data_IF_902996093541
#
_entry.id   IF_902996093541
#
_cell.length_a   1.000
_cell.length_b   1.000
_cell.length_c   1.000
_cell.angle_alpha   90.00
_cell.angle_beta   90.00
_cell.angle_gamma   90.00
#
_symmetry.space_group_name_H-M   'P 1'
#
loop_
_entity.id
_entity.type
_entity.pdbx_description
1 polymer ?
#
# COMPACT_ATOMS: atom_id res chain seq x y z
N UNK A 1 28.30 33.19 11.70
CA UNK A 1 27.18 32.27 11.95
C UNK A 1 25.94 32.28 11.26
N UNK A 2 25.75 31.15 10.32
CA UNK A 2 24.80 31.28 9.24
C UNK A 2 23.82 30.34 9.45
N UNK A 3 22.48 30.51 9.86
CA UNK A 3 21.24 30.30 10.64
C UNK A 3 21.01 29.70 8.90
N UNK A 4 21.15 28.08 9.11
CA UNK A 4 20.45 27.32 7.95
C UNK A 4 18.97 27.43 7.83
N UNK A 5 18.15 28.18 7.00
CA UNK A 5 16.38 28.40 7.03
C UNK A 5 16.29 26.88 6.80
N UNK A 6 15.33 26.11 7.87
CA UNK A 6 14.67 24.82 7.56
C UNK A 6 13.77 25.16 6.67
N UNK A 7 13.98 24.46 5.24
CA UNK A 7 12.77 24.03 4.07
C UNK A 7 11.84 23.39 4.74
N UNK A 8 10.80 24.47 4.97
CA UNK A 8 9.32 23.83 4.91
C UNK A 8 9.10 22.84 3.81
N UNK A 9 9.15 21.50 3.87
CA UNK A 9 8.82 20.46 3.41
C UNK A 9 7.36 20.36 2.64
N UNK A 10 6.30 20.59 2.10
CA UNK A 10 5.30 20.38 1.70
C UNK A 10 4.60 19.05 1.90
N UNK A 11 3.22 19.11 2.43
CA UNK A 11 2.43 17.87 2.87
C UNK A 11 2.86 16.07 2.34
N UNK A 12 3.88 16.70 1.15
CA UNK A 12 4.72 15.55 0.79
C UNK A 12 5.72 15.03 1.26
N UNK A 13 6.05 15.24 2.29
CA UNK A 13 7.56 14.91 2.90
C UNK A 13 7.87 14.12 3.44
N UNK A 14 6.63 12.99 3.95
CA UNK A 14 7.28 11.80 4.32
C UNK A 14 5.85 10.43 3.78
N UNK A 15 6.33 9.97 3.42
CA UNK A 15 4.98 9.06 3.22
C UNK A 15 5.39 7.72 4.00
N UNK A 16 4.20 6.98 4.50
CA UNK A 16 4.17 5.76 5.41
C UNK A 16 4.29 4.81 3.94
N UNK A 17 5.32 3.64 4.35
CA UNK A 17 5.65 2.96 3.44
C UNK A 17 5.85 1.24 4.44
N UNK A 18 5.80 0.43 3.64
CA UNK A 18 5.60 -0.90 4.19
C UNK A 18 7.03 -1.81 3.85
N UNK A 19 7.75 -2.06 4.64
CA UNK A 19 9.05 -2.68 4.26
C UNK A 19 9.01 -4.12 5.01
N UNK A 20 10.48 -4.79 4.68
CA UNK A 20 10.30 -6.45 4.93
C UNK A 20 12.00 -6.54 5.03
N UNK A 21 12.97 -6.99 5.81
CA UNK A 21 14.03 -7.27 5.51
C UNK A 21 14.28 -9.14 6.49
N UNK A 22 15.24 -9.92 5.68
CA UNK A 22 15.73 -11.34 6.26
C UNK A 22 15.50 -11.32 7.80
N UNK A 23 16.06 -10.36 8.33
CA UNK A 23 15.66 -10.63 9.98
C UNK A 23 14.31 -10.95 10.25
N UNK A 24 13.44 -10.18 9.77
CA UNK A 24 12.41 -10.48 9.74
C UNK A 24 10.96 -11.16 9.04
N UNK A 25 10.48 -12.46 9.57
CA UNK A 25 9.29 -13.01 8.53
C UNK A 25 8.09 -11.66 8.69
N UNK A 26 7.98 -10.80 9.11
CA UNK A 26 6.74 -9.89 8.98
C UNK A 26 7.04 -8.43 8.29
N UNK A 27 5.70 -7.72 8.22
CA UNK A 27 6.10 -6.58 7.39
C UNK A 27 5.80 -5.51 8.42
N UNK A 28 6.86 -4.73 8.47
CA UNK A 28 6.53 -3.59 9.50
C UNK A 28 6.28 -2.55 9.02
N UNK A 29 5.79 -1.49 9.32
CA UNK A 29 5.44 0.15 9.22
C UNK A 29 6.63 1.01 9.31
N UNK A 30 6.74 1.95 7.95
CA UNK A 30 7.68 2.74 8.30
C UNK A 30 7.55 4.21 7.72
N UNK A 31 8.49 4.99 7.34
CA UNK A 31 8.15 6.24 6.59
C UNK A 31 9.55 6.34 5.70
N UNK A 32 9.11 7.37 4.54
CA UNK A 32 9.85 7.57 3.73
C UNK A 32 9.61 8.97 2.76
N UNK A 33 10.97 9.91 3.10
CA UNK A 33 10.38 10.99 2.39
C UNK A 33 10.49 11.22 0.52
N UNK A 34 10.45 9.73 -0.02
CA UNK A 34 10.87 10.23 -1.64
C UNK A 34 12.25 10.47 -2.53
N UNK A 35 12.81 11.06 -1.32
CA UNK A 35 13.86 11.47 -1.49
C UNK A 35 15.05 10.13 -1.94
N UNK A 36 16.44 10.08 -3.08
CA UNK A 36 16.77 9.14 -3.53
C UNK A 36 18.20 9.16 -2.67
N UNK A 37 18.23 8.65 -1.45
CA UNK A 37 19.37 8.47 -0.31
C UNK A 37 20.13 6.87 -0.79
N UNK A 38 21.40 7.07 -1.89
CA UNK A 38 21.37 5.65 -2.37
C UNK A 38 22.35 4.93 -1.32
N UNK A 39 22.09 3.35 -1.30
CA UNK A 39 21.75 2.73 -2.26
C UNK A 39 20.50 1.72 -1.66
N UNK A 40 19.75 2.67 -1.46
CA UNK A 40 18.74 2.14 -0.42
C UNK A 40 19.27 2.18 1.12
N UNK A 41 18.60 2.34 2.20
CA UNK A 41 18.37 1.57 3.46
C UNK A 41 18.64 2.30 4.67
N UNK A 42 17.24 2.76 5.11
CA UNK A 42 16.63 2.69 6.46
C UNK A 42 15.09 3.65 6.28
N UNK A 43 14.57 2.64 6.16
CA UNK A 43 13.48 3.15 6.20
C UNK A 43 12.64 3.76 7.63
N UNK A 44 12.27 5.42 7.58
CA UNK A 44 12.24 6.00 8.92
C UNK A 44 11.35 5.60 10.05
N UNK A 45 11.65 5.00 11.06
CA UNK A 45 10.61 4.65 12.14
C UNK A 45 10.60 5.96 13.11
N UNK A 46 9.13 5.98 13.21
CA UNK A 46 8.71 7.01 14.66
C UNK A 46 9.34 6.00 16.14
N UNK A 47 9.49 6.53 17.43
CA UNK A 47 9.40 5.90 17.99
C UNK A 47 8.17 4.89 18.26
N UNK A 48 6.50 5.11 18.32
CA UNK A 48 5.82 3.81 18.00
C UNK A 48 6.21 2.87 17.25
N UNK A 49 6.81 2.88 16.05
CA UNK A 49 6.65 1.81 14.94
C UNK A 49 8.07 0.98 15.15
N UNK A 50 9.05 1.73 15.95
CA UNK A 50 10.12 1.15 16.37
C UNK A 50 10.12 0.34 17.65
N UNK A 51 9.09 0.68 18.65
CA UNK A 51 8.89 0.12 19.80
C UNK A 51 8.30 -1.35 19.33
N UNK A 52 7.56 -1.68 17.82
CA UNK A 52 7.16 -2.51 17.17
C UNK A 52 7.97 -3.47 16.81
N UNK A 53 8.68 -3.21 16.57
CA UNK A 53 9.69 -3.54 15.78
C UNK A 53 10.43 -4.69 17.25
N UNK A 54 11.11 -4.01 18.32
CA UNK A 54 11.40 -4.72 19.57
C UNK A 54 10.83 -6.00 19.95
N UNK A 55 9.61 -5.91 19.69
CA UNK A 55 8.58 -6.98 19.89
C UNK A 55 8.84 -7.87 18.75
N UNK A 56 9.39 -7.64 17.75
CA UNK A 56 9.68 -8.62 16.99
C UNK A 56 11.45 -9.37 16.60
N UNK A 57 12.29 -8.13 17.21
CA UNK A 57 13.58 -8.88 17.04
C UNK A 57 13.91 -8.18 18.91
N UNK A 58 14.40 -9.67 19.25
CA UNK A 58 14.55 -9.78 20.53
C UNK A 58 15.90 -8.78 21.23
N UNK A 59 16.54 -9.03 20.32
CA UNK A 59 18.07 -7.82 20.99
C UNK A 59 18.33 -6.46 20.32
N UNK A 60 16.67 -6.03 19.72
CA UNK A 60 16.24 -4.26 19.66
C UNK A 60 15.90 -4.33 20.97
N UNK A 61 15.84 -3.08 21.80
CA UNK A 61 15.14 -2.43 22.75
C UNK A 61 15.54 -1.21 22.52
N UNK A 62 14.38 -0.18 23.70
CA UNK A 62 14.49 1.62 23.11
C UNK A 62 15.31 1.79 24.89
N UNK A 63 15.93 2.83 24.60
CA UNK A 63 16.49 3.24 25.99
C UNK A 63 15.77 4.83 25.59
N UNK A 64 15.40 4.80 26.84
CA UNK A 64 15.11 6.07 27.45
C UNK A 64 15.59 7.12 27.60
N UNK A 65 17.03 7.65 28.45
CA UNK A 65 17.53 8.08 28.94
C UNK A 65 18.41 8.44 27.39
N UNK A 66 18.80 7.95 26.58
CA UNK A 66 19.51 8.39 25.76
C UNK A 66 18.43 8.62 24.68
N UNK A 67 17.45 8.13 24.37
CA UNK A 67 16.32 8.54 23.06
C UNK A 67 17.14 7.72 22.04
N UNK A 68 17.38 6.86 21.75
CA UNK A 68 17.62 5.92 20.62
C UNK A 68 17.61 3.96 21.25
N UNK A 69 17.53 3.75 20.05
CA UNK A 69 17.33 2.81 19.72
C UNK A 69 18.72 1.66 20.12
N UNK A 70 19.09 0.34 20.80
CA UNK A 70 19.89 -0.46 20.76
C UNK A 70 20.11 -1.95 20.19
N UNK A 71 20.80 -1.81 19.65
CA UNK A 71 20.86 -3.16 19.08
C UNK A 71 21.85 -4.22 19.67
N UNK A 72 21.63 -5.32 20.43
CA UNK A 72 22.76 -6.18 21.17
C UNK A 72 23.29 -7.56 20.61
N UNK A 73 24.36 -7.31 19.62
CA UNK A 73 24.78 -8.36 18.72
C UNK A 73 25.94 -9.08 19.31
N UNK A 74 26.38 -10.65 19.32
CA UNK A 74 27.92 -10.93 20.10
C UNK A 74 28.39 -10.48 21.42
N UNK A 75 27.91 -9.46 21.75
CA UNK A 75 27.77 -8.66 22.78
C UNK A 75 28.29 -7.29 22.71
N UNK A 76 28.01 -6.81 21.41
CA UNK A 76 27.93 -5.15 20.82
C UNK A 76 26.97 -4.33 21.15
N UNK A 77 27.08 -3.27 21.28
CA UNK A 77 26.06 -2.52 21.36
C UNK A 77 26.16 -1.60 19.81
N UNK A 78 24.99 -1.68 19.05
CA UNK A 78 24.99 -0.74 18.34
C UNK A 78 23.55 0.43 18.56
N UNK A 79 24.02 1.40 18.62
CA UNK A 79 22.97 2.17 18.14
C UNK A 79 22.12 3.11 17.25
N UNK A 80 21.06 3.42 17.27
CA UNK A 80 20.04 3.95 16.59
C UNK A 80 19.48 5.41 17.40
N UNK A 81 20.55 5.77 17.07
CA UNK A 81 20.19 7.82 17.11
C UNK A 81 18.56 8.14 16.90
N UNK A 82 18.07 9.15 17.90
CA UNK A 82 17.24 10.07 17.15
C UNK A 82 17.78 10.69 15.70
N UNK A 83 17.08 11.15 15.13
CA UNK A 83 17.21 12.05 13.67
C UNK A 83 15.65 12.95 13.67
N UNK A 84 16.06 14.18 14.30
CA UNK A 84 14.70 14.95 14.34
C UNK A 84 14.58 15.75 12.65
N UNK A 85 13.24 15.46 12.57
CA UNK A 85 12.68 16.19 10.93
C UNK A 85 11.69 17.12 11.42
N UNK A 86 11.65 18.55 10.26
CA UNK A 86 10.43 18.98 10.82
C UNK A 86 9.41 19.46 9.93
N UNK A 87 8.28 18.21 9.48
CA UNK A 87 7.36 18.56 9.14
C UNK A 87 6.57 19.32 9.51
N UNK A 88 5.33 20.03 8.23
CA UNK A 88 4.70 21.13 8.26
C UNK A 88 4.51 22.07 9.57
N UNK A 89 5.85 22.25 10.23
CA UNK A 89 6.54 23.14 11.18
C UNK A 89 6.41 22.44 12.15
N UNK A 90 5.70 21.07 12.67
CA UNK A 90 6.40 20.16 13.72
C UNK A 90 7.58 19.53 13.91
N UNK A 91 8.11 19.31 14.51
CA UNK A 91 9.25 18.84 14.79
C UNK A 91 9.14 17.43 15.16
N UNK A 92 9.48 16.61 14.46
CA UNK A 92 8.94 15.07 14.52
C UNK A 92 10.37 14.38 15.00
N UNK A 93 10.42 13.03 15.44
CA UNK A 93 11.23 11.97 16.03
C UNK A 93 11.14 10.52 14.99
N UNK A 94 12.21 11.02 14.29
CA UNK A 94 12.36 9.17 13.34
C UNK A 94 13.84 8.69 13.59
N UNK A 95 14.00 7.09 13.41
CA UNK A 95 14.47 6.18 13.74
C UNK A 95 15.24 5.81 12.47
N UNK A 96 16.55 5.73 12.22
CA UNK A 96 16.78 4.55 11.02
C UNK A 96 17.65 3.59 11.36
N UNK A 97 16.88 2.39 11.30
CA UNK A 97 16.90 1.07 12.40
C UNK A 97 17.39 0.13 11.57
N UNK A 98 18.35 -0.10 11.88
CA UNK A 98 18.97 -1.65 10.75
C UNK A 98 19.20 -1.03 9.26
N UNK A 99 20.01 -0.37 9.06
CA UNK A 99 20.35 0.28 7.68
C UNK A 99 20.83 -0.69 6.87
N UNK A 100 21.66 -1.67 7.76
CA UNK A 100 22.55 -2.88 6.82
C UNK A 100 21.38 -4.13 6.73
N UNK A 101 20.33 -3.89 7.44
CA UNK A 101 19.54 -5.29 7.75
C UNK A 101 19.19 -5.97 6.02
N UNK A 102 19.27 -4.94 4.62
CA UNK A 102 18.63 -5.09 3.35
C UNK A 102 17.04 -5.18 3.37
N UNK A 103 16.20 -4.18 4.15
CA UNK A 103 15.27 -3.49 3.85
C UNK A 103 14.81 -3.56 2.07
N UNK A 104 13.23 -4.33 1.98
CA UNK A 104 12.97 -4.37 0.72
C UNK A 104 11.64 -3.31 1.10
N UNK A 105 10.81 -3.26 -0.09
CA UNK A 105 9.50 -2.58 0.12
C UNK A 105 8.43 -4.15 0.15
N UNK A 106 7.75 -4.04 1.11
CA UNK A 106 6.48 -5.58 1.12
C UNK A 106 5.94 -5.81 -0.47
N UNK A 107 5.94 -6.56 -1.00
CA UNK A 107 5.31 -7.19 -1.56
C UNK A 107 3.40 -6.59 -1.25
N UNK A 108 3.49 -7.05 -0.26
CA UNK A 108 2.29 -6.98 0.67
C UNK A 108 2.49 -5.66 1.83
N UNK A 109 1.56 -5.31 1.19
CA UNK A 109 1.40 -3.85 2.34
C UNK A 109 0.47 -4.09 3.63
N UNK A 110 -0.07 -5.15 3.68
CA UNK A 110 -0.96 -5.61 4.78
C UNK A 110 -1.25 -6.80 4.71
N UNK A 111 -1.18 -7.42 6.06
CA UNK A 111 -2.47 -8.31 6.25
C UNK A 111 -3.33 -7.25 7.06
N UNK A 112 -4.14 -7.55 5.39
CA UNK A 112 -5.80 -6.57 5.35
C UNK A 112 -6.62 -6.70 6.94
N UNK A 113 -6.38 -5.26 7.53
CA UNK A 113 -7.54 -5.30 8.28
C UNK A 113 -9.25 -4.69 7.35
N UNK A 114 -9.12 -6.06 7.18
CA UNK A 114 -10.59 -6.13 5.91
C UNK A 114 -10.22 -7.05 5.40
N UNK A 115 -11.76 -7.93 4.62
CA UNK A 115 -10.84 -9.31 4.51
C UNK A 115 -10.39 -9.30 2.67
N UNK A 116 -9.52 -10.08 2.57
CA UNK A 116 -9.24 -9.48 1.13
C UNK A 116 -9.56 -10.19 -0.08
N UNK A 117 -10.41 -9.87 -0.95
CA UNK A 117 -10.62 -10.31 -2.07
C UNK A 117 -9.42 -10.54 -3.08
N UNK A 118 -9.63 -12.01 -3.84
CA UNK A 118 -8.31 -12.24 -4.46
C UNK A 118 -8.99 -12.91 -5.80
N UNK A 119 -8.40 -11.85 -6.63
CA UNK A 119 -8.79 -10.91 -8.25
C UNK A 119 -8.15 -11.52 -9.03
N UNK A 120 -8.47 -12.34 -9.91
CA UNK A 120 -7.96 -12.78 -11.23
C UNK A 120 -7.47 -11.63 -12.34
N UNK A 121 -6.39 -11.31 -12.71
CA UNK A 121 -5.56 -10.45 -13.38
C UNK A 121 -5.03 -11.00 -14.75
N UNK A 122 -4.77 -10.18 -16.26
CA UNK A 122 -4.25 -11.18 -16.75
C UNK A 122 -2.53 -10.42 -17.04
N UNK A 123 -1.39 -11.46 -17.33
CA UNK A 123 -0.14 -11.18 -16.95
C UNK A 123 0.35 -9.80 -17.25
N UNK A 124 -0.10 -9.38 -18.40
CA UNK A 124 0.43 -7.89 -19.03
C UNK A 124 -0.25 -7.17 -17.89
N UNK A 125 -1.39 -6.87 -17.11
CA UNK A 125 -2.15 -6.03 -16.38
C UNK A 125 -1.18 -6.23 -14.91
N UNK A 126 -1.18 -7.15 -15.02
CA UNK A 126 0.30 -7.84 -13.55
C UNK A 126 1.32 -6.71 -13.88
N UNK A 127 2.16 -7.27 -14.61
CA UNK A 127 3.08 -6.47 -14.88
C UNK A 127 2.90 -4.73 -14.68
N UNK A 128 1.90 -4.75 -15.79
CA UNK A 128 1.71 -3.07 -15.53
C UNK A 128 1.60 -2.55 -14.11
N UNK A 129 0.83 -3.06 -13.47
CA UNK A 129 0.42 -2.84 -11.65
C UNK A 129 2.00 -2.54 -10.88
N UNK A 130 3.35 -4.16 -11.41
CA UNK A 130 3.83 -4.07 -10.29
C UNK A 130 5.24 -2.91 -10.92
N UNK A 131 4.78 -2.31 -12.21
CA UNK A 131 5.85 -1.00 -12.57
C UNK A 131 5.46 0.07 -12.02
N UNK A 132 4.29 0.13 -11.90
CA UNK A 132 3.86 1.47 -11.28
C UNK A 132 3.58 1.19 -9.75
N UNK A 133 3.55 0.20 -9.17
CA UNK A 133 3.74 0.21 -7.82
C UNK A 133 5.33 0.42 -7.49
N UNK A 134 6.16 -0.20 -8.63
CA UNK A 134 7.10 -0.08 -8.09
C UNK A 134 7.85 1.47 -8.23
N UNK A 135 7.34 2.52 -9.44
CA UNK A 135 7.57 3.56 -9.38
C UNK A 135 7.15 4.59 -8.15
N UNK A 136 6.24 4.16 -8.00
CA UNK A 136 5.40 4.90 -6.56
C UNK A 136 5.84 4.42 -5.31
N UNK A 137 6.82 3.68 -5.39
CA UNK A 137 7.10 2.48 -3.68
C UNK A 137 6.09 2.20 -3.34
N UNK A 138 5.25 1.92 -3.32
CA UNK A 138 4.00 1.21 -2.94
C UNK A 138 3.68 -0.57 -3.16
N UNK A 139 3.50 -1.10 -2.43
CA UNK A 139 3.38 -2.78 -2.15
C UNK A 139 1.92 -3.26 -3.21
N UNK A 140 1.98 -4.27 -4.07
CA UNK A 140 1.12 -4.55 -4.97
C UNK A 140 -0.47 -4.80 -4.81
N UNK A 141 -0.86 -4.70 -3.55
CA UNK A 141 -1.62 -4.56 -3.04
C UNK A 141 -2.33 -3.41 -2.59
N UNK A 142 -1.69 -2.76 -1.92
CA UNK A 142 -2.06 -1.08 -1.98
C UNK A 142 -2.48 0.11 -2.93
N UNK A 143 -1.08 -0.45 -4.23
CA UNK A 143 -1.18 0.05 -5.62
C UNK A 143 -2.70 -0.15 -6.21
N UNK A 144 -3.10 -1.67 -5.86
CA UNK A 144 -4.28 -2.05 -6.61
C UNK A 144 -6.00 -1.21 -5.59
N UNK A 145 -5.75 -1.39 -4.59
CA UNK A 145 -6.58 -0.31 -3.66
C UNK A 145 -6.73 0.73 -4.23
N UNK A 146 -5.57 2.00 -4.53
CA UNK A 146 -4.94 2.95 -4.98
C UNK A 146 -5.83 3.33 -6.18
N UNK A 147 -5.48 2.42 -6.90
CA UNK A 147 -6.24 2.36 -8.51
C UNK A 147 -7.84 2.14 -8.84
N UNK A 148 -8.36 1.11 -7.07
CA UNK A 148 -9.89 0.72 -7.48
C UNK A 148 -10.25 2.12 -6.94
N UNK A 149 -9.67 2.99 -6.22
CA UNK A 149 -10.26 4.03 -5.75
C UNK A 149 -10.43 5.57 -6.63
N UNK A 150 -9.21 5.57 -7.19
CA UNK A 150 -8.99 6.27 -8.66
C UNK A 150 -10.11 5.99 -9.53
N UNK A 151 -10.51 5.10 -10.13
CA UNK A 151 -11.18 4.36 -11.08
C UNK A 151 -12.81 4.86 -10.69
N UNK A 152 -12.96 4.80 -9.12
CA UNK A 152 -14.44 4.69 -8.85
C UNK A 152 -14.51 6.60 -8.75
N UNK A 153 -13.25 7.29 -7.89
CA UNK A 153 -13.64 8.67 -8.14
C UNK A 153 -13.64 9.48 -9.96
N UNK A 154 -12.92 8.75 -10.45
CA UNK A 154 -13.02 9.48 -12.19
C UNK A 154 -14.32 9.45 -12.33
N UNK A 155 -15.30 8.27 -11.99
CA UNK A 155 -16.41 7.88 -12.91
C UNK A 155 -17.24 8.61 -11.98
N UNK A 156 -17.04 8.83 -10.53
CA UNK A 156 -18.14 9.80 -9.79
C UNK A 156 -17.64 11.22 -10.19
N UNK A 157 -16.55 11.32 -10.76
CA UNK A 157 -16.69 13.20 -11.34
C UNK A 157 -16.61 13.96 -9.92
N UNK A 158 -15.91 13.30 -8.78
CA UNK A 158 -15.92 14.16 -7.07
C UNK A 158 -17.44 14.44 -7.12
N UNK A 159 -18.65 13.78 -6.96
CA UNK A 159 -19.86 14.06 -6.84
C UNK A 159 -20.15 13.47 -5.58
N UNK A 160 -20.66 14.25 -4.92
CA UNK A 160 -21.25 13.85 -3.62
C UNK A 160 -22.54 12.97 -3.44
N UNK A 161 -23.30 12.89 -4.39
CA UNK A 161 -24.21 12.17 -4.70
C UNK A 161 -23.60 10.67 -5.30
N UNK A 162 -24.63 9.59 -4.93
CA UNK A 162 -24.04 8.10 -5.70
C UNK A 162 -24.67 7.61 -6.90
N UNK A 163 -24.21 8.49 -7.74
CA UNK A 163 -24.88 8.15 -9.26
C UNK A 163 -24.02 7.09 -9.53
N UNK A 164 -24.49 5.80 -9.83
CA UNK A 164 -24.11 4.17 -10.37
C UNK A 164 -24.33 4.03 -12.03
N UNK A 165 -24.79 4.95 -12.52
CA UNK A 165 -25.16 4.87 -14.05
C UNK A 165 -23.97 4.88 -14.82
N UNK A 166 -22.93 5.29 -14.14
CA UNK A 166 -21.27 5.24 -15.37
C UNK A 166 -20.65 3.91 -14.71
N UNK A 167 -21.27 2.90 -13.89
CA UNK A 167 -20.71 1.84 -13.90
C UNK A 167 -21.30 0.76 -14.63
N UNK A 168 -22.68 0.74 -15.43
CA UNK A 168 -22.83 0.00 -16.48
C UNK A 168 -22.76 -1.09 -17.27
N UNK A 169 -21.33 -0.44 -17.85
CA UNK A 169 -20.55 -1.39 -18.96
C UNK A 169 -19.60 -1.87 -18.36
N UNK A 170 -19.33 -1.36 -16.81
CA UNK A 170 -18.35 -2.58 -15.82
C UNK A 170 -19.30 -3.33 -15.36
N UNK A 171 -20.29 -3.27 -14.82
CA UNK A 171 -21.10 -4.14 -14.38
C UNK A 171 -21.49 -5.01 -15.40
N UNK A 172 -21.76 -5.29 -16.75
CA UNK A 172 -21.99 -6.02 -18.03
C UNK A 172 -20.51 -6.71 -17.98
N UNK A 173 -19.35 -6.45 -18.07
CA UNK A 173 -18.05 -7.08 -18.13
C UNK A 173 -18.03 -7.70 -16.77
N UNK A 174 -18.33 -7.32 -15.72
CA UNK A 174 -18.08 -8.24 -14.96
C UNK A 174 -19.29 -9.44 -14.65
N UNK A 175 -20.57 -9.14 -15.47
CA UNK A 175 -21.64 -10.25 -15.28
C UNK A 175 -20.73 -11.62 -16.07
N UNK A 176 -20.34 -10.81 -17.41
CA UNK A 176 -19.96 -11.69 -18.59
C UNK A 176 -19.14 -12.84 -18.04
N UNK A 177 -18.53 -13.98 -18.52
CA UNK A 177 -17.50 -14.56 -18.50
C UNK A 177 -15.88 -14.48 -17.61
N UNK A 178 -15.45 -15.01 -16.52
CA UNK A 178 -14.32 -14.60 -16.03
C UNK A 178 -13.46 -14.66 -17.43
N UNK A 179 -12.40 -13.26 -16.33
CA UNK A 179 -10.90 -13.40 -17.13
C UNK A 179 -10.52 -14.53 -17.37
N UNK A 180 -10.17 -14.59 -18.97
CA UNK A 180 -9.77 -16.08 -19.74
C UNK A 180 -8.58 -16.98 -18.92
N UNK A 181 -8.32 -18.14 -19.77
CA UNK A 181 -7.40 -19.04 -19.01
C UNK A 181 -6.01 -18.55 -19.26
N UNK A 182 -5.11 -18.44 -18.30
CA UNK A 182 -3.81 -17.73 -18.33
C UNK A 182 -4.30 -16.55 -17.67
N UNK A 183 -4.92 -16.58 -16.31
CA UNK A 183 -4.55 -15.32 -15.26
C UNK A 183 -4.04 -15.32 -13.99
N UNK A 184 -3.27 -14.62 -13.50
CA UNK A 184 -2.88 -14.51 -12.23
C UNK A 184 -3.26 -14.07 -10.70
N UNK A 185 -3.58 -14.71 -9.54
CA UNK A 185 -4.47 -14.58 -8.41
C UNK A 185 -3.77 -13.69 -7.43
N UNK A 186 -4.44 -12.17 -7.67
CA UNK A 186 -4.07 -11.28 -6.57
C UNK A 186 -4.34 -10.81 -5.66
N UNK A 187 -3.95 -10.21 -4.25
CA UNK A 187 -4.66 -10.45 -3.33
C UNK A 187 -5.25 -8.61 -3.09
N UNK A 188 -6.49 -8.23 -3.28
CA UNK A 188 -6.63 -6.43 -3.41
C UNK A 188 -7.70 -6.58 -2.02
N UNK A 189 -7.17 -5.04 -1.07
CA UNK A 189 -7.97 -4.91 -0.10
C UNK A 189 -8.91 -3.57 -0.65
N UNK A 190 -9.89 -3.54 -0.54
CA UNK A 190 -11.35 -1.98 -0.91
C UNK A 190 -11.68 -1.32 0.18
N UNK A 191 -10.67 -1.29 1.34
CA UNK A 191 -11.11 -0.10 2.25
C UNK A 191 -11.42 0.73 2.18
N UNK A 192 -11.43 1.88 1.22
CA UNK A 192 -12.11 3.42 1.28
C UNK A 192 -13.62 3.46 0.11
N UNK A 193 -13.99 2.49 -0.87
CA UNK A 193 -14.66 2.35 -1.63
C UNK A 193 -15.22 0.66 -1.62
N UNK A 194 -15.32 -0.08 -0.63
CA UNK A 194 -15.64 -1.62 -0.20
C UNK A 194 -17.24 -1.09 -0.73
N UNK A 195 -18.01 0.25 -0.12
CA UNK A 195 -19.43 0.25 -0.13
C UNK A 195 -19.98 0.65 -1.54
N UNK A 196 -19.19 0.81 -2.82
CA UNK A 196 -19.35 0.96 -4.31
C UNK A 196 -19.10 -0.10 -4.98
N UNK A 197 -18.25 -0.83 -4.50
CA UNK A 197 -18.45 -2.47 -5.41
C UNK A 197 -19.55 -3.31 -4.41
N UNK A 198 -19.97 -3.25 -2.94
CA UNK A 198 -21.00 -3.68 -2.44
C UNK A 198 -21.91 -3.17 -2.79
N UNK A 199 -22.38 -1.97 -3.85
CA UNK A 199 -23.81 -1.34 -4.27
C UNK A 199 -23.83 -1.98 -5.54
N UNK A 200 -22.71 -1.76 -6.36
CA UNK A 200 -22.16 -2.91 -7.59
C UNK A 200 -22.82 -4.50 -7.63
N UNK A 201 -22.26 -4.71 -6.65
CA UNK A 201 -22.84 -6.47 -6.66
C UNK A 201 -24.26 -6.80 -6.64
N UNK A 202 -24.88 -5.71 -6.32
CA UNK A 202 -26.27 -6.03 -5.83
C UNK A 202 -27.26 -5.44 -7.29
N UNK A 203 -26.72 -4.46 -7.77
CA UNK A 203 -27.06 -3.90 -9.20
C UNK A 203 -27.09 -4.46 -10.45
N UNK A 204 -26.52 -5.63 -10.64
CA UNK A 204 -26.86 -6.67 -11.96
C UNK A 204 -28.13 -7.19 -11.73
N UNK A 205 -28.50 -7.08 -13.26
CA UNK A 205 -29.60 -7.84 -13.56
C UNK A 205 -29.36 -9.09 -14.68
N UNK A 206 -28.07 -9.84 -14.25
CA UNK A 206 -27.52 -11.09 -14.72
C UNK A 206 -28.06 -12.23 -13.55
N UNK A 207 -28.60 -12.94 -13.92
CA UNK A 207 -29.31 -13.95 -13.15
C UNK A 207 -27.86 -14.88 -12.64
N UNK A 208 -27.17 -15.52 -13.45
CA UNK A 208 -26.00 -15.90 -13.19
C UNK A 208 -25.35 -15.67 -12.44
N UNK A 209 -25.08 -14.20 -12.74
CA UNK A 209 -23.82 -13.37 -11.81
C UNK A 209 -24.04 -13.36 -10.35
N UNK A 210 -25.72 -12.94 -10.46
CA UNK A 210 -26.61 -12.59 -9.04
C UNK A 210 -26.46 -14.26 -8.28
N UNK A 211 -26.12 -15.39 -8.73
CA UNK A 211 -26.22 -16.92 -8.11
C UNK A 211 -24.83 -16.87 -7.16
N UNK A 212 -24.21 -15.79 -7.90
CA UNK A 212 -22.72 -16.02 -7.06
C UNK A 212 -22.40 -15.90 -5.69
N UNK A 213 -21.56 -16.36 -4.75
CA UNK A 213 -21.20 -15.66 -3.32
C UNK A 213 -20.64 -14.53 -3.44
N UNK A 214 -21.44 -13.71 -2.19
CA UNK A 214 -21.18 -12.19 -2.33
C UNK A 214 -19.81 -11.54 -3.17
N UNK A 215 -18.74 -12.32 -2.11
CA UNK A 215 -17.60 -11.99 -2.26
C UNK A 215 -16.74 -12.73 -3.54
N UNK A 216 -17.27 -13.38 -4.50
CA UNK A 216 -16.68 -13.64 -5.90
C UNK A 216 -17.90 -12.61 -7.17
N UNK A 217 -18.74 -12.34 -6.35
CA UNK A 217 -19.25 -10.60 -7.44
C UNK A 217 -18.79 -9.35 -6.89
N UNK A 218 -17.95 -9.22 -5.83
CA UNK A 218 -16.80 -8.19 -5.85
C UNK A 218 -15.91 -8.68 -6.26
N UNK A 219 -15.27 -10.01 -6.09
CA UNK A 219 -13.71 -10.16 -6.88
C UNK A 219 -13.88 -9.80 -8.52
N UNK A 220 -14.82 -10.58 -8.89
CA UNK A 220 -15.56 -10.18 -10.43
C UNK A 220 -15.61 -8.61 -10.49
N UNK A 221 -15.99 -7.89 -10.03
CA UNK A 221 -16.48 -5.77 -10.27
C UNK A 221 -15.13 -5.74 -10.30
N UNK A 222 -14.09 -6.23 -9.48
CA UNK A 222 -13.00 -5.71 -9.09
C UNK A 222 -11.85 -6.13 -10.36
N UNK A 223 -11.77 -7.04 -10.48
CA UNK A 223 -11.20 -7.48 -12.07
C UNK A 223 -11.50 -6.89 -12.96
N UNK A 224 -13.04 -6.71 -13.24
CA UNK A 224 -13.20 -5.71 -14.55
C UNK A 224 -12.57 -4.21 -14.28
N UNK A 225 -12.79 -3.65 -12.82
CA UNK A 225 -12.31 -2.61 -12.96
C UNK A 225 -10.95 -2.24 -12.95
N UNK A 226 -9.87 -3.28 -12.60
CA UNK A 226 -8.19 -3.25 -12.67
C UNK A 226 -8.18 -3.48 -14.23
N UNK A 227 -9.08 -4.72 -14.76
CA UNK A 227 -8.57 -4.88 -16.26
C UNK A 227 -9.51 -3.65 -17.14
N UNK A 228 -10.35 -3.18 -16.92
CA UNK A 228 -10.70 -1.87 -17.70
C UNK A 228 -9.82 -0.46 -17.43
N UNK A 229 -9.48 -0.30 -16.35
CA UNK A 229 -8.02 0.64 -16.29
C UNK A 229 -7.25 0.51 -16.97
N UNK A 230 -6.47 -0.57 -16.55
CA UNK A 230 -5.04 -0.95 -17.51
C UNK A 230 -5.51 -0.90 -18.95
N UNK A 231 -6.79 -1.05 -19.45
CA UNK A 231 -7.23 -0.96 -20.64
C UNK A 231 -6.69 0.56 -21.42
N UNK A 232 -7.68 1.48 -20.54
CA UNK A 232 -8.03 2.61 -20.53
C UNK A 232 -6.37 3.29 -20.47
N UNK A 233 -5.83 3.35 -19.38
CA UNK A 233 -4.72 4.00 -19.04
C UNK A 233 -3.37 3.24 -19.87
N UNK A 234 -3.39 2.18 -19.78
CA UNK A 234 -2.06 1.73 -20.84
C UNK A 234 -2.14 0.68 -21.65
N UNK A 235 -3.09 1.07 -22.39
CA UNK A 235 -3.63 0.15 -23.64
C UNK A 235 -3.40 -1.22 -24.04
N UNK A 236 -3.66 -1.90 -23.08
CA UNK A 236 -2.95 -3.31 -23.05
C UNK A 236 -4.70 -4.20 -22.85
#
# INVERSE_FOLDING_TARGET
MSISVAESQSPLALRRIFVTCQRMPVVAIAFSNGKPWQPLRAPLFTRHEGLQLCQYIRSLSFDKSRNAFALVEDGRVTWFDVSPQVIDGKMMEFYTIGPDWGWKLSEVDRVPSGEPLFVNVRPAVLEWIQSLAADAYVGQSAFCSFLIAGYVEQRMELQHALDLSRFEALLCIASKTPVGPNVVRVAVVVESRVGIVDALAHLSSDATFNALALQHRRERIVEAMLDQLAREVAGI
#
